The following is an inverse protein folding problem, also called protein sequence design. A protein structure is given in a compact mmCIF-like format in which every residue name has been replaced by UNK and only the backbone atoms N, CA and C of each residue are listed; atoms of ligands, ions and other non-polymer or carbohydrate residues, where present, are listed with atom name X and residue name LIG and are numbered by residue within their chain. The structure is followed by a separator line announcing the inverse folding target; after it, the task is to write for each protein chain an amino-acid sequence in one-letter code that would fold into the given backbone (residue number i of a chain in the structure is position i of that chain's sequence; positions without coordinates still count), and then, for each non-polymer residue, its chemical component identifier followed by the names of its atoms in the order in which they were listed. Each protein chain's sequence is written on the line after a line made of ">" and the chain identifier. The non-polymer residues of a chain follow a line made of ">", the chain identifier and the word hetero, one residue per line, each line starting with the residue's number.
data_IF_756290729020
#
_entry.id   IF_756290729020
#
_cell.length_a   1.000
_cell.length_b   1.000
_cell.length_c   1.000
_cell.angle_alpha   90.00
_cell.angle_beta   90.00
_cell.angle_gamma   90.00
#
_symmetry.space_group_name_H-M   'P 1'
#
loop_
_entity.id
_entity.type
_entity.pdbx_description
1 polymer ?
#
# COMPACT_ATOMS: atom_id res chain seq x y z
N UNK A 1 -14.80 21.98 -2.71
CA UNK A 1 -13.20 20.66 -2.52
C UNK A 1 -13.80 19.86 -1.90
N UNK A 2 -14.63 19.73 -0.45
CA UNK A 2 -15.14 18.93 0.80
C UNK A 2 -16.02 17.69 -0.40
N UNK A 3 -16.67 17.79 -1.04
CA UNK A 3 -17.07 16.83 -1.41
C UNK A 3 -16.13 15.90 -2.55
N UNK A 4 -15.64 16.50 -2.94
CA UNK A 4 -14.37 15.46 -4.03
C UNK A 4 -13.43 15.29 -3.16
N UNK A 5 -12.86 15.62 -1.55
CA UNK A 5 -12.07 15.34 -0.95
C UNK A 5 -12.83 13.62 -0.10
N UNK A 6 -13.85 14.12 0.32
CA UNK A 6 -14.67 13.03 1.12
C UNK A 6 -14.65 11.67 0.23
N UNK A 7 -15.13 12.02 -1.43
CA UNK A 7 -15.45 10.79 -2.64
C UNK A 7 -13.72 10.05 -2.74
N UNK A 8 -12.48 11.22 -2.59
CA UNK A 8 -11.49 10.50 -2.81
C UNK A 8 -11.28 9.50 -1.44
N UNK A 9 -11.65 9.74 -0.69
CA UNK A 9 -10.83 8.88 0.80
C UNK A 9 -11.92 7.66 1.24
N UNK A 10 -13.36 8.35 0.57
CA UNK A 10 -14.28 6.83 0.46
C UNK A 10 -13.24 6.03 -0.60
N UNK A 11 -13.49 6.32 -1.62
CA UNK A 11 -12.58 5.47 -2.46
C UNK A 11 -11.28 4.67 -2.18
N UNK A 12 -10.03 5.33 -1.73
CA UNK A 12 -9.23 5.06 -1.17
C UNK A 12 -9.64 4.10 -0.14
N UNK A 13 -10.39 4.18 0.90
CA UNK A 13 -10.30 3.36 1.71
C UNK A 13 -11.06 2.08 1.22
N UNK A 14 -11.99 2.09 0.65
CA UNK A 14 -12.45 0.72 -0.34
C UNK A 14 -11.60 0.42 -0.72
N UNK A 15 -10.63 0.72 -1.29
CA UNK A 15 -9.54 0.04 -2.27
C UNK A 15 -8.15 -0.34 -1.29
N UNK A 16 -7.78 -0.19 -0.20
CA UNK A 16 -7.43 -0.49 1.39
C UNK A 16 -8.04 -1.70 1.51
N UNK A 17 -8.79 -1.70 1.77
CA UNK A 17 -9.90 -3.12 2.50
C UNK A 17 -9.67 -3.82 1.18
N UNK A 18 -10.21 -3.42 0.04
CA UNK A 18 -10.11 -4.62 -0.86
C UNK A 18 -8.57 -5.22 -1.14
N UNK A 19 -7.89 -4.55 -1.23
CA UNK A 19 -6.21 -5.14 -1.37
C UNK A 19 -5.81 -6.12 -0.04
N UNK A 20 -6.27 -5.82 1.15
CA UNK A 20 -5.83 -6.25 2.50
C UNK A 20 -6.09 -7.44 2.35
N UNK A 21 -7.88 -7.34 2.11
CA UNK A 21 -8.79 -8.92 1.61
C UNK A 21 -7.75 -10.01 0.22
N UNK A 22 -7.45 -9.17 -0.96
CA UNK A 22 -6.31 -9.70 -1.74
C UNK A 22 -5.25 -10.19 -0.89
N UNK A 23 -4.19 -9.51 -0.16
CA UNK A 23 -3.23 -9.89 0.43
C UNK A 23 -3.44 -11.07 1.21
N UNK A 24 -4.23 -11.08 1.83
CA UNK A 24 -4.78 -12.55 2.69
C UNK A 24 -5.18 -13.25 1.96
N UNK A 25 -5.70 -13.75 0.88
CA UNK A 25 -5.73 -14.58 -0.36
C UNK A 25 -4.20 -15.04 -0.71
N UNK A 26 -3.32 -13.99 -0.99
CA UNK A 26 -1.92 -14.23 -1.37
C UNK A 26 -1.06 -14.94 -0.93
N UNK A 27 -1.33 -14.41 0.52
CA UNK A 27 -0.75 -15.69 1.88
C UNK A 27 -0.51 -16.71 1.83
N UNK A 28 -2.00 -17.05 1.39
CA UNK A 28 -2.78 -18.36 1.35
C UNK A 28 -1.85 -19.57 0.52
N UNK A 29 -2.43 -18.55 -0.68
CA UNK A 29 -1.61 -19.29 -2.16
C UNK A 29 -0.28 -19.56 -2.17
N UNK A 30 0.43 -18.26 -1.87
CA UNK A 30 1.92 -18.45 -1.58
C UNK A 30 2.56 -19.67 -0.40
N UNK A 31 1.81 -20.00 0.26
CA UNK A 31 2.20 -20.75 1.03
C UNK A 31 2.26 -22.33 0.54
N UNK A 32 0.52 -22.63 -0.08
CA UNK A 32 0.10 -23.54 -0.63
C UNK A 32 0.88 -24.15 -1.87
N UNK A 33 1.53 -23.02 -2.65
CA UNK A 33 2.67 -23.19 -4.04
C UNK A 33 3.99 -23.47 -3.57
N UNK A 34 4.23 -22.96 -2.00
CA UNK A 34 5.50 -23.43 -1.89
C UNK A 34 5.57 -24.34 -1.53
N UNK A 35 4.65 -25.10 -0.59
CA UNK A 35 5.04 -26.49 0.34
C UNK A 35 4.39 -27.29 -1.07
N UNK A 36 3.78 -27.43 -2.08
CA UNK A 36 3.83 -28.37 -3.48
C UNK A 36 5.23 -28.24 -4.03
N UNK A 37 5.68 -27.14 -4.33
CA UNK A 37 7.15 -26.64 -5.06
C UNK A 37 8.14 -27.39 -4.45
N UNK A 38 8.53 -27.60 -2.89
CA UNK A 38 9.12 -28.41 -2.12
C UNK A 38 8.91 -29.45 -2.32
N UNK A 39 7.50 -30.42 -2.37
CA UNK A 39 6.81 -31.71 -2.09
C UNK A 39 7.70 -32.22 -3.72
N UNK A 40 7.77 -31.36 -4.91
CA UNK A 40 7.97 -31.75 -6.03
C UNK A 40 9.54 -32.11 -6.46
N UNK A 41 9.79 -31.02 -5.61
CA UNK A 41 11.67 -31.21 -5.75
C UNK A 41 12.44 -31.95 -4.28
N UNK A 42 13.45 -32.37 -4.66
CA UNK A 42 14.45 -32.84 -3.93
C UNK A 42 15.44 -31.69 -2.62
N UNK A 43 15.04 -30.28 -3.02
CA UNK A 43 15.29 -29.23 -1.68
C UNK A 43 14.71 -28.28 -2.22
N UNK A 44 14.74 -27.57 -0.61
CA UNK A 44 13.91 -26.73 -0.07
C UNK A 44 14.30 -25.18 -0.65
N UNK A 45 13.79 -24.43 -0.78
CA UNK A 45 13.58 -23.46 -1.21
C UNK A 45 12.85 -22.29 -0.17
N UNK A 46 13.63 -21.00 -0.12
CA UNK A 46 13.07 -20.28 0.75
C UNK A 46 11.39 -19.75 -0.15
N UNK A 47 10.59 -19.77 0.86
CA UNK A 47 9.32 -18.64 0.61
C UNK A 47 8.97 -17.27 0.16
N UNK A 48 8.67 -16.73 -0.80
CA UNK A 48 9.05 -15.38 -1.20
C UNK A 48 7.69 -14.47 -0.62
N UNK A 49 6.79 -14.69 0.72
CA UNK A 49 5.93 -14.84 1.56
C UNK A 49 6.40 -13.00 2.23
N UNK A 50 7.42 -13.53 2.69
CA UNK A 50 8.05 -12.37 3.79
C UNK A 50 8.34 -10.86 2.61
N UNK A 51 8.82 -10.89 1.62
CA UNK A 51 9.28 -10.01 0.43
C UNK A 51 8.10 -9.79 0.00
N UNK A 52 6.99 -10.26 0.13
CA UNK A 52 5.53 -9.94 -0.37
C UNK A 52 5.25 -8.99 0.25
N UNK A 53 5.18 -9.37 1.88
CA UNK A 53 4.25 -8.66 3.18
C UNK A 53 4.98 -7.06 3.05
N UNK A 54 6.64 -7.44 3.08
CA UNK A 54 7.19 -6.10 3.55
C UNK A 54 7.09 -4.96 2.24
N UNK A 55 7.32 -5.72 1.06
CA UNK A 55 6.25 -4.83 -0.23
C UNK A 55 5.17 -4.09 -0.09
N UNK A 56 4.10 -4.90 0.57
CA UNK A 56 2.91 -4.07 0.61
C UNK A 56 3.14 -2.97 1.75
N UNK A 57 3.50 -3.58 2.68
CA UNK A 57 3.65 -2.19 4.08
C UNK A 57 4.27 -1.27 3.39
N UNK A 58 5.56 -1.40 2.51
CA UNK A 58 6.40 -0.59 2.00
C UNK A 58 5.04 0.46 1.25
N UNK A 59 4.39 0.12 0.16
CA UNK A 59 3.32 0.32 -0.58
C UNK A 59 2.39 1.66 0.15
N UNK A 60 1.78 0.74 1.25
CA UNK A 60 0.86 1.45 1.90
C UNK A 60 0.93 2.63 2.27
N UNK A 61 2.58 2.25 3.11
CA UNK A 61 3.45 3.50 4.15
C UNK A 61 3.58 4.46 2.64
N UNK A 62 4.27 4.48 1.69
CA UNK A 62 4.52 5.16 0.65
C UNK A 62 3.49 5.95 0.19
N UNK A 63 2.72 5.26 -0.27
CA UNK A 63 1.35 5.90 -1.06
C UNK A 63 0.52 6.86 0.12
N UNK A 64 0.40 6.39 1.91
CA UNK A 64 0.04 7.28 2.13
C UNK A 64 0.83 8.54 2.82
N UNK A 65 2.00 8.36 2.39
CA UNK A 65 3.19 9.89 2.35
C UNK A 65 3.16 10.55 1.90
N UNK A 66 3.00 9.76 0.41
CA UNK A 66 2.63 10.68 -0.82
C UNK A 66 1.56 11.51 -1.06
N UNK A 67 -0.06 10.76 -0.59
CA UNK A 67 -0.90 11.46 -0.23
C UNK A 67 -0.85 12.92 0.47
N UNK A 68 -0.21 12.45 1.68
CA UNK A 68 -0.12 14.34 2.78
C UNK A 68 0.62 14.81 2.05
N UNK A 69 1.58 14.76 1.24
CA UNK A 69 2.87 15.77 0.74
C UNK A 69 1.88 16.32 -0.50
N UNK A 70 1.09 15.45 -1.17
CA UNK A 70 0.27 16.41 -2.10
C UNK A 70 -1.06 16.70 -1.46
N UNK A 71 -1.60 16.73 -0.20
CA UNK A 71 -2.78 16.89 0.28
C UNK A 71 -2.40 18.80 0.92
N UNK A 72 -0.92 19.26 1.34
CA UNK A 72 -0.26 19.80 2.04
C UNK A 72 -0.55 21.67 1.29
N UNK A 73 -1.41 22.80 1.36
CA UNK A 73 -1.48 23.63 1.25
C UNK A 73 -0.10 24.45 0.86
N UNK A 74 0.16 24.66 -0.57
CA UNK A 74 1.37 25.50 -0.65
C UNK A 74 1.31 26.78 0.41
N UNK A 75 2.13 27.27 1.04
CA UNK A 75 2.20 28.89 1.37
C UNK A 75 2.69 29.29 0.49
N UNK A 76 1.83 30.20 0.54
CA UNK A 76 2.13 31.23 -0.40
C UNK A 76 3.37 32.21 0.02
N UNK A 77 4.51 33.01 -0.66
CA UNK A 77 5.23 33.98 -0.26
C UNK A 77 4.67 34.98 0.78
N UNK A 78 4.66 35.42 1.75
CA UNK A 78 4.59 36.10 2.41
C UNK A 78 5.07 37.48 1.43
N UNK A 79 4.19 38.28 1.24
CA UNK A 79 4.51 39.75 0.47
C UNK A 79 4.55 40.30 1.35
N UNK A 80 6.19 40.84 1.23
CA UNK A 80 6.75 41.79 2.37
C UNK A 80 5.01 43.23 2.03
N UNK A 81 5.25 43.73 3.14
CA UNK A 81 4.08 44.77 3.49
C UNK A 81 4.97 45.89 3.18
N UNK A 82 4.69 46.66 1.83
CA UNK A 82 5.25 47.82 1.57
C UNK A 82 4.65 49.11 2.94
N UNK A 83 5.32 49.56 4.16
CA UNK A 83 5.02 50.45 5.01
C UNK A 83 6.52 51.46 5.44
#
# INVERSE_FOLDING_TARGET
>A
MQILSRVTLTFGVIILIAAALLLGKDVIDINQLHAVANANRSTNFPSPLNTVLITAVLAVVGGFLTGLGLGMPKRLPRTPNPH
#
